data_IF_795855675220
#
_entry.id   IF_795855675220
#
_cell.length_a   1.000
_cell.length_b   1.000
_cell.length_c   1.000
_cell.angle_alpha   90.00
_cell.angle_beta   90.00
_cell.angle_gamma   90.00
#
_symmetry.space_group_name_H-M   'P 1'
#
loop_
_entity.id
_entity.type
_entity.pdbx_description
1 polymer ?
#
# COMPACT_ATOMS: atom_id res chain seq x y z
N UNK A 1 24.31 2.38 1.53
CA UNK A 1 24.13 3.38 0.28
C UNK A 1 22.34 3.27 0.90
N UNK A 2 21.44 4.55 0.44
CA UNK A 2 20.37 4.62 0.65
C UNK A 2 20.11 3.76 0.25
N UNK A 3 18.55 2.74 0.80
CA UNK A 3 17.98 2.54 -0.38
C UNK A 3 17.07 3.06 -0.82
N UNK A 4 16.59 3.25 -2.20
CA UNK A 4 15.22 4.03 -2.92
C UNK A 4 13.99 3.98 -2.61
N UNK A 5 13.24 4.63 -1.58
CA UNK A 5 12.03 4.42 -1.32
C UNK A 5 10.58 5.06 -1.32
N UNK A 6 9.59 4.82 -1.52
CA UNK A 6 8.58 5.70 -1.76
C UNK A 6 7.01 5.21 -1.06
N UNK A 7 6.54 5.76 -0.73
CA UNK A 7 5.16 6.40 -0.11
C UNK A 7 3.90 5.66 -0.84
N UNK A 8 3.44 4.18 -0.61
CA UNK A 8 2.52 3.62 -1.02
C UNK A 8 0.81 4.39 0.13
N UNK A 9 0.43 5.00 -0.56
CA UNK A 9 -0.81 5.48 -0.13
C UNK A 9 -1.93 4.32 -0.83
N UNK A 10 -3.25 4.24 0.04
CA UNK A 10 -4.28 3.22 -0.21
C UNK A 10 -4.91 3.16 0.40
N UNK A 11 -6.02 3.18 -0.02
CA UNK A 11 -7.12 2.96 0.73
C UNK A 11 -7.72 1.26 1.60
N UNK A 12 -8.09 1.49 2.69
CA UNK A 12 -8.87 0.20 3.04
C UNK A 12 -10.07 0.09 2.01
N UNK A 13 -9.92 -1.13 1.68
CA UNK A 13 -11.43 -1.74 1.00
C UNK A 13 -12.44 -2.00 2.05
N UNK A 14 -11.94 -2.60 3.12
CA UNK A 14 -12.86 -2.79 4.20
C UNK A 14 -13.97 -1.63 4.93
N UNK A 15 -12.97 -0.47 5.04
CA UNK A 15 -13.21 0.74 6.39
C UNK A 15 -13.33 1.86 5.26
N UNK A 16 -12.60 1.90 4.93
CA UNK A 16 -12.85 3.27 3.50
C UNK A 16 -10.95 4.60 3.96
N UNK A 17 -10.80 3.84 4.96
CA UNK A 17 -9.65 4.96 5.65
C UNK A 17 -8.30 4.88 4.96
N UNK A 18 -7.66 5.66 4.83
CA UNK A 18 -6.42 5.85 3.59
C UNK A 18 -5.43 5.39 4.72
N UNK A 19 -4.41 4.43 4.13
CA UNK A 19 -3.08 4.35 5.17
C UNK A 19 -1.87 4.81 4.38
N UNK A 20 -0.65 4.69 4.48
CA UNK A 20 0.74 5.23 3.88
C UNK A 20 1.59 3.68 4.77
N UNK A 21 2.36 3.45 3.45
CA UNK A 21 3.50 2.78 4.30
C UNK A 21 4.84 2.96 3.13
N UNK A 22 5.83 3.32 3.68
CA UNK A 22 7.11 3.31 2.65
C UNK A 22 7.57 1.79 2.60
N UNK A 23 7.67 1.57 1.33
CA UNK A 23 8.57 0.41 0.52
C UNK A 23 9.23 0.82 -0.34
N UNK A 24 10.19 -0.38 -0.34
CA UNK A 24 11.20 0.02 -1.31
C UNK A 24 11.32 0.16 -2.86
N UNK A 25 11.88 1.15 -3.65
CA UNK A 25 11.52 1.55 -4.88
C UNK A 25 11.35 -0.10 -5.63
N UNK A 26 12.31 -1.03 -5.42
CA UNK A 26 12.30 -2.22 -6.06
C UNK A 26 10.89 -3.41 -5.73
N UNK A 27 10.36 -2.96 -4.87
CA UNK A 27 8.86 -3.83 -4.09
C UNK A 27 7.85 -3.07 -5.37
N UNK A 28 7.52 -4.10 -6.32
CA UNK A 28 6.04 -3.78 -6.92
C UNK A 28 5.15 -4.32 -5.83
N UNK A 29 4.86 -5.05 -5.09
CA UNK A 29 4.07 -5.59 -4.06
C UNK A 29 4.34 -5.94 -2.70
N UNK A 30 3.68 -5.33 -2.04
CA UNK A 30 3.70 -5.58 -0.28
C UNK A 30 2.51 -5.84 0.43
N UNK A 31 2.54 -6.40 1.59
CA UNK A 31 1.33 -6.72 2.27
C UNK A 31 1.47 -5.41 3.45
N UNK A 32 0.48 -5.09 3.56
CA UNK A 32 0.22 -4.16 5.02
C UNK A 32 -1.04 -4.79 5.96
N UNK A 33 -1.49 -3.87 6.98
CA UNK A 33 -2.54 -4.00 7.53
C UNK A 33 -2.99 -2.14 7.85
N UNK A 34 -4.43 -2.46 8.00
CA UNK A 34 -4.69 -0.86 8.03
C UNK A 34 -4.83 -0.85 9.26
N UNK A 35 -4.33 0.59 9.63
CA UNK A 35 -4.17 1.00 11.36
C UNK A 35 -5.45 1.62 11.69
N UNK A 36 -6.49 1.59 11.00
CA UNK A 36 -8.04 1.20 11.69
C UNK A 36 -8.84 0.38 12.05
N UNK A 37 -8.80 -0.53 11.38
CA UNK A 37 -9.51 -1.63 11.31
C UNK A 37 -8.52 -2.84 11.51
N UNK A 38 -7.85 -2.84 11.08
CA UNK A 38 -6.19 -4.21 11.09
C UNK A 38 -6.21 -5.04 9.99
N UNK A 39 -7.86 -4.71 9.31
CA UNK A 39 -7.29 -5.93 7.79
C UNK A 39 -6.21 -5.39 6.98
N UNK A 40 -6.08 -7.06 6.75
CA UNK A 40 -4.72 -6.99 5.83
C UNK A 40 -4.72 -6.85 4.38
N UNK A 41 -3.92 -6.10 3.87
CA UNK A 41 -4.13 -6.12 2.01
C UNK A 41 -3.09 -6.19 1.55
N UNK A 42 -2.70 -6.97 0.18
CA UNK A 42 -1.75 -6.29 -0.37
C UNK A 42 -1.93 -5.67 -1.03
N UNK A 43 -1.13 -4.72 -1.46
CA UNK A 43 -0.62 -3.34 -1.79
C UNK A 43 0.37 -3.75 -3.52
N UNK A 44 -0.26 -3.58 -4.25
CA UNK A 44 0.62 -2.86 -5.62
C UNK A 44 0.63 -1.28 -6.50
N UNK A 45 1.52 -1.05 -6.88
CA UNK A 45 1.50 0.01 -7.35
C UNK A 45 0.56 -0.06 -8.77
N UNK A 46 -0.52 1.14 -8.93
CA UNK A 46 -1.45 1.30 -10.17
C UNK A 46 -0.40 2.02 -10.73
N UNK A 47 -1.18 1.22 -12.38
CA UNK A 47 -1.06 1.59 -13.37
C UNK A 47 -0.84 3.43 -13.93
N UNK A 48 -1.36 3.83 -13.49
CA UNK A 48 -1.61 5.89 -13.40
C UNK A 48 -0.96 6.68 -12.70
N UNK A 49 0.35 6.07 -12.15
CA UNK A 49 1.52 6.43 -11.20
C UNK A 49 1.39 7.20 -10.08
N UNK A 50 -0.21 7.34 -9.13
CA UNK A 50 -0.41 8.18 -7.93
C UNK A 50 -1.22 7.05 -6.92
N UNK A 51 -1.71 6.13 -7.26
CA UNK A 51 -2.89 5.38 -6.12
C UNK A 51 -3.03 3.69 -6.18
N UNK A 52 -2.23 3.39 -5.53
CA UNK A 52 -2.07 1.81 -5.09
C UNK A 52 -3.31 1.08 -4.99
N UNK A 53 -3.30 0.16 -5.93
CA UNK A 53 -4.66 -0.95 -5.66
C UNK A 53 -4.75 -1.63 -4.88
N UNK A 54 -5.51 -2.01 -4.07
CA UNK A 54 -5.59 -3.07 -3.01
C UNK A 54 -6.72 -4.06 -3.41
N UNK A 55 -6.29 -5.40 -3.12
CA UNK A 55 -7.35 -6.76 -3.36
C UNK A 55 -7.32 -7.66 -1.94
N UNK A 56 -8.69 -7.91 -1.86
CA UNK A 56 -8.78 -8.79 -0.71
C UNK A 56 -8.73 -10.26 -0.90
N UNK A 57 -7.70 -11.25 -0.55
CA UNK A 57 -8.12 -12.45 0.09
C UNK A 57 -8.84 -13.13 0.64
#
# INVERSE_FOLDING_TARGET
MPVAALTAEWNCTRCGTTNRKLVPLADARTTDRCMHCGARHTIEPDARRVRWVARQD
#
